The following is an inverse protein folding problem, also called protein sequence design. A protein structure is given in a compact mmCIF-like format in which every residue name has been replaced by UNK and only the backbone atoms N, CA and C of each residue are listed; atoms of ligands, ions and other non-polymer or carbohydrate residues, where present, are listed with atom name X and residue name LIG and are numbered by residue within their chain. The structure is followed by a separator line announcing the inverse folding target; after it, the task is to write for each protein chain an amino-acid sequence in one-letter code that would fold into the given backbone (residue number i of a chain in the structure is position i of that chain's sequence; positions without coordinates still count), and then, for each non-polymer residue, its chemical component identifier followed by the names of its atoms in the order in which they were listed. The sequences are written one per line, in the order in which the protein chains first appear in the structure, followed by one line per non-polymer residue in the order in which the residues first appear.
data_IF_080662224822
#
_entry.id   IF_080662224822
#
_cell.length_a   1.000
_cell.length_b   1.000
_cell.length_c   1.000
_cell.angle_alpha   90.00
_cell.angle_beta   90.00
_cell.angle_gamma   90.00
#
_symmetry.space_group_name_H-M   'P 1'
#
loop_
_entity.id
_entity.type
_entity.pdbx_description
1 polymer ?
#
# COMPACT_ATOMS: atom_id res chain seq x y z
N UNK A 1 1.91 8.56 -22.45
CA UNK A 1 2.35 7.29 -22.46
C UNK A 1 1.95 6.99 -20.60
N UNK A 2 0.54 5.82 -21.21
CA UNK A 2 0.71 4.96 -19.84
C UNK A 2 1.45 4.38 -19.26
N UNK A 3 2.18 4.81 -18.19
CA UNK A 3 2.98 4.21 -17.33
C UNK A 3 1.98 2.99 -16.73
N UNK A 4 1.85 1.83 -17.14
CA UNK A 4 1.38 0.54 -16.73
C UNK A 4 1.94 0.05 -15.53
N UNK A 5 2.63 0.63 -14.78
CA UNK A 5 3.02 -0.20 -13.51
C UNK A 5 2.92 -1.36 -13.49
N UNK A 6 3.76 -2.12 -13.63
CA UNK A 6 4.07 -3.73 -13.64
C UNK A 6 3.42 -4.10 -11.98
N UNK A 7 2.48 -3.65 -11.61
CA UNK A 7 1.80 -4.14 -10.45
C UNK A 7 1.69 -5.85 -10.36
N UNK A 8 2.05 -6.12 -9.46
CA UNK A 8 2.44 -7.53 -9.33
C UNK A 8 1.15 -7.85 -7.92
N UNK A 9 0.38 -8.77 -7.66
CA UNK A 9 -0.71 -9.41 -6.64
C UNK A 9 0.60 -9.78 -5.66
N UNK A 10 -0.24 -9.09 -4.93
CA UNK A 10 0.55 -9.25 -3.26
C UNK A 10 0.94 -10.88 -3.19
N UNK A 11 1.50 -11.24 -2.69
CA UNK A 11 1.60 -12.90 -2.53
C UNK A 11 0.91 -13.98 -1.62
N UNK A 12 -0.03 -13.04 -0.48
CA UNK A 12 -0.17 -13.01 0.64
C UNK A 12 -2.02 -13.31 0.16
N UNK A 13 -2.50 -12.77 -0.89
CA UNK A 13 -3.92 -12.76 -1.46
C UNK A 13 -4.18 -14.55 -1.95
N UNK A 14 -5.25 -14.98 -1.54
CA UNK A 14 -5.36 -16.43 -2.41
C UNK A 14 -5.94 -16.01 -3.77
N UNK A 15 -6.06 -17.26 -4.69
CA UNK A 15 -6.60 -16.99 -5.60
C UNK A 15 -8.05 -16.78 -6.20
N UNK A 16 -8.88 -16.75 -5.07
CA UNK A 16 -10.16 -16.58 -5.25
C UNK A 16 -10.38 -14.93 -4.97
N UNK A 17 -9.26 -14.48 -4.04
CA UNK A 17 -9.26 -12.72 -3.58
C UNK A 17 -8.48 -12.50 -4.55
N UNK A 18 -7.74 -13.04 -5.99
CA UNK A 18 -6.89 -12.44 -7.12
C UNK A 18 -8.40 -12.39 -8.03
N UNK A 19 -8.91 -12.62 -8.00
CA UNK A 19 -10.64 -12.78 -9.21
C UNK A 19 -11.98 -11.60 -8.65
N UNK A 20 -11.23 -11.23 -7.16
CA UNK A 20 -12.68 -10.15 -6.89
C UNK A 20 -12.18 -9.10 -7.24
N UNK A 21 -13.09 -8.22 -7.84
CA UNK A 21 -13.20 -7.03 -8.36
C UNK A 21 -13.85 -5.61 -8.05
N UNK A 22 -13.57 -4.45 -8.22
CA UNK A 22 -14.44 -3.17 -7.75
C UNK A 22 -15.81 -3.23 -8.35
N UNK A 23 -16.49 -2.32 -8.90
CA UNK A 23 -17.74 -1.88 -9.46
C UNK A 23 -17.35 -1.66 -10.61
N UNK A 24 -16.24 -1.31 -11.05
CA UNK A 24 -15.87 -1.18 -12.25
C UNK A 24 -14.93 -2.21 -12.60
N UNK A 25 -14.86 -3.24 -12.52
CA UNK A 25 -14.21 -4.46 -13.22
C UNK A 25 -12.47 -4.47 -12.85
N UNK A 26 -12.60 -3.64 -11.81
CA UNK A 26 -11.02 -3.60 -11.60
C UNK A 26 -10.44 -4.47 -10.83
N UNK A 27 -9.48 -5.82 -10.81
CA UNK A 27 -9.18 -6.65 -9.44
C UNK A 27 -8.52 -5.33 -8.23
N UNK A 28 -9.68 -6.15 -6.81
CA UNK A 28 -9.11 -5.21 -5.81
C UNK A 28 -7.63 -4.98 -5.25
N UNK A 29 -6.90 -5.98 -5.67
CA UNK A 29 -5.46 -5.84 -5.20
C UNK A 29 -4.58 -4.92 -6.35
N UNK A 30 -5.30 -4.35 -7.56
CA UNK A 30 -4.60 -2.98 -8.19
C UNK A 30 -5.15 -1.78 -7.77
N UNK A 31 -4.19 -1.06 -7.30
CA UNK A 31 -4.32 0.20 -6.69
C UNK A 31 -4.28 1.33 -7.84
N UNK A 32 -5.57 2.07 -7.90
CA UNK A 32 -5.69 3.37 -9.01
C UNK A 32 -4.32 4.00 -8.75
N UNK A 33 -4.08 5.16 -9.68
CA UNK A 33 -2.64 5.68 -9.68
C UNK A 33 -2.94 6.87 -8.40
N UNK A 34 -4.24 7.39 -8.21
CA UNK A 34 -4.06 8.25 -6.99
C UNK A 34 -4.50 7.40 -6.03
N UNK A 35 -5.23 6.21 -5.52
CA UNK A 35 -4.64 5.51 -4.22
C UNK A 35 -2.99 5.08 -4.10
N UNK A 36 -2.45 4.55 -5.36
CA UNK A 36 -0.81 4.51 -5.02
C UNK A 36 -0.24 6.02 -4.97
N UNK A 37 -0.09 7.33 -5.00
CA UNK A 37 0.45 8.03 -5.17
C UNK A 37 -0.23 8.94 -3.52
N UNK A 38 -1.30 8.20 -3.09
CA UNK A 38 -1.67 8.90 -1.44
C UNK A 38 -0.58 8.02 -0.46
N UNK A 39 -0.61 6.79 -0.99
CA UNK A 39 0.14 6.00 0.00
C UNK A 39 1.74 5.82 -0.15
N UNK A 40 2.23 6.49 -1.25
CA UNK A 40 3.59 7.27 -1.35
C UNK A 40 3.35 8.38 -0.37
N UNK A 41 2.42 9.20 -0.62
CA UNK A 41 2.43 10.44 0.15
C UNK A 41 2.80 10.11 1.92
N UNK A 42 1.60 9.29 2.26
CA UNK A 42 1.58 9.24 3.32
C UNK A 42 2.98 8.19 4.05
N UNK A 43 3.54 7.20 3.22
CA UNK A 43 5.15 7.03 3.36
C UNK A 43 5.98 7.87 3.82
N UNK A 44 5.80 8.62 2.44
CA UNK A 44 7.20 9.73 2.54
C UNK A 44 7.24 10.54 4.16
N UNK A 45 6.02 11.03 4.43
CA UNK A 45 5.90 11.83 6.01
C UNK A 45 5.82 10.58 7.11
N UNK A 46 5.79 9.15 6.78
CA UNK A 46 5.70 8.77 7.94
C UNK A 46 7.46 8.33 7.93
N UNK A 47 7.87 8.18 6.89
CA UNK A 47 9.60 8.13 6.94
C UNK A 47 9.89 9.34 7.67
N UNK A 48 9.82 10.70 6.74
CA UNK A 48 10.19 12.12 7.48
C UNK A 48 9.91 11.46 8.91
N UNK A 49 8.86 11.28 9.51
CA UNK A 49 8.59 11.43 11.20
C UNK A 49 9.59 10.31 12.16
N UNK A 50 10.04 9.61 11.56
CA UNK A 50 10.55 8.38 12.07
C UNK A 50 12.28 8.51 11.92
N UNK A 51 12.27 9.60 10.81
CA UNK A 51 13.96 10.08 10.58
C UNK A 51 14.33 11.18 11.77
N UNK A 52 12.80 12.15 11.85
CA UNK A 52 13.31 12.90 12.80
C UNK A 52 13.59 12.80 14.14
N UNK A 53 12.34 11.27 14.59
CA UNK A 53 12.65 11.55 15.76
C UNK A 53 13.93 10.42 16.53
N UNK A 54 14.59 9.48 15.57
CA UNK A 54 15.68 8.52 15.85
C UNK A 54 17.21 9.62 15.31
N UNK A 55 17.18 10.60 14.53
CA UNK A 55 18.46 10.88 14.04
C UNK A 55 18.67 12.34 14.16
N UNK A 56 17.92 13.21 15.35
CA UNK A 56 17.62 14.62 15.14
C UNK A 56 19.32 15.11 15.27
N UNK A 57 20.22 14.88 15.71
CA UNK A 57 21.49 15.27 15.96
C UNK A 57 23.05 14.44 14.88
N UNK A 58 22.52 14.36 13.86
CA UNK A 58 23.41 13.80 12.88
C UNK A 58 23.35 13.61 11.63
N UNK A 59 23.48 14.66 10.51
CA UNK A 59 23.01 14.63 9.40
C UNK A 59 23.32 12.76 8.44
N UNK A 60 24.35 12.78 8.76
CA UNK A 60 24.87 11.30 8.24
C UNK A 60 23.93 10.31 8.34
N UNK A 61 22.73 10.03 9.76
CA UNK A 61 22.03 8.94 9.68
C UNK A 61 20.76 9.67 9.04
N UNK A 62 20.63 10.34 8.72
CA UNK A 62 19.10 10.92 8.29
C UNK A 62 19.36 9.81 6.61
N UNK A 63 20.29 10.05 6.10
CA UNK A 63 20.32 9.37 4.95
C UNK A 63 20.26 7.92 5.29
N UNK A 64 21.02 6.88 5.98
CA UNK A 64 20.60 5.86 6.45
C UNK A 64 19.06 5.37 7.20
N UNK A 65 18.49 6.83 7.21
CA UNK A 65 17.47 6.32 7.65
C UNK A 65 16.31 5.95 6.54
N UNK A 66 16.46 7.46 5.69
CA UNK A 66 15.75 7.37 4.60
C UNK A 66 15.92 6.22 3.96
N UNK A 67 16.90 5.26 3.55
CA UNK A 67 17.33 4.36 3.07
C UNK A 67 16.91 2.97 3.57
N UNK A 68 16.51 2.89 5.19
CA UNK A 68 15.83 2.07 5.70
C UNK A 68 14.57 2.27 5.60
N UNK A 69 14.05 3.47 5.99
CA UNK A 69 12.40 3.73 6.36
C UNK A 69 11.74 3.92 5.01
N UNK A 70 12.49 4.74 4.33
CA UNK A 70 11.98 4.89 2.75
C UNK A 70 12.28 4.13 1.25
N UNK A 71 12.56 2.46 2.00
CA UNK A 71 13.16 2.03 0.59
C UNK A 71 11.80 1.33 0.01
N UNK A 72 11.93 0.82 -1.16
CA UNK A 72 11.30 0.42 -1.79
C UNK A 72 10.55 -1.08 -1.21
N UNK A 73 10.88 -1.80 -0.01
CA UNK A 73 10.79 -2.58 0.61
C UNK A 73 9.67 -2.33 1.43
N UNK A 74 10.07 -1.63 2.32
CA UNK A 74 9.00 -0.48 3.25
C UNK A 74 8.05 -0.14 2.67
N UNK A 75 8.19 0.30 1.33
CA UNK A 75 6.77 0.82 0.23
C UNK A 75 5.93 -0.25 0.13
N UNK A 76 6.19 -1.38 -0.22
CA UNK A 76 5.55 -2.75 -0.67
C UNK A 76 4.50 -3.29 0.49
N UNK A 77 5.71 -3.47 1.41
CA UNK A 77 4.98 -3.64 2.67
C UNK A 77 3.68 -2.96 3.15
N UNK A 78 4.06 -1.66 2.90
CA UNK A 78 2.74 -0.84 3.10
C UNK A 78 1.37 -0.98 2.43
N UNK A 79 1.96 -0.90 1.27
CA UNK A 79 0.96 -1.28 -0.03
C UNK A 79 -0.13 -2.76 -0.38
N UNK A 80 0.99 -3.79 0.53
CA UNK A 80 0.67 -5.04 0.95
C UNK A 80 -0.63 -4.84 1.57
N UNK A 81 -0.24 -4.31 2.71
CA UNK A 81 -1.27 -3.81 4.07
C UNK A 81 -2.30 -3.27 3.67
N UNK A 82 -2.47 -2.23 2.73
CA UNK A 82 -3.23 -1.45 1.87
C UNK A 82 -4.40 -2.47 1.50
N UNK A 83 -3.97 -3.20 0.34
CA UNK A 83 -4.59 -3.78 -0.30
C UNK A 83 -5.41 -4.80 0.41
N UNK A 84 -4.59 -5.48 1.32
CA UNK A 84 -5.74 -6.37 2.31
C UNK A 84 -6.36 -5.89 3.46
N UNK A 85 -6.38 -4.94 3.54
CA UNK A 85 -7.42 -4.23 4.46
C UNK A 85 -9.01 -3.41 3.54
N UNK A 86 -8.09 -3.30 2.02
CA UNK A 86 -8.99 -3.07 0.72
C UNK A 86 -9.77 -4.63 0.75
N UNK A 87 -9.55 -5.28 0.54
CA UNK A 87 -10.18 -6.64 0.10
C UNK A 87 -11.04 -7.34 1.40
N UNK A 88 -10.37 -6.86 2.79
CA UNK A 88 -11.55 -7.20 4.06
C UNK A 88 -12.63 -6.38 3.95
N UNK A 89 -12.52 -5.18 4.13
CA UNK A 89 -13.44 -3.80 3.87
C UNK A 89 -14.81 -4.97 2.70
N UNK A 90 -13.90 -4.82 1.64
CA UNK A 90 -15.36 -4.97 0.45
C UNK A 90 -16.07 -6.58 1.36
N UNK A 91 -15.09 -7.36 1.69
CA UNK A 91 -15.77 -8.83 1.81
C UNK A 91 -16.79 -9.01 3.31
N UNK A 92 -16.31 -8.05 3.88
CA UNK A 92 -17.35 -7.72 5.25
C UNK A 92 -18.61 -6.92 4.52
N UNK A 93 -18.57 -5.67 3.26
CA UNK A 93 -19.82 -5.25 2.94
C UNK A 93 -20.27 -6.57 1.94
N UNK A 94 -19.75 -7.47 1.42
CA UNK A 94 -20.35 -8.35 1.22
C UNK A 94 -21.39 -9.05 1.75
N UNK A 95 -20.67 -9.03 2.64
CA UNK A 95 -21.47 -10.70 4.01
C UNK A 95 -22.66 -9.63 4.58
N UNK A 96 -22.40 -8.23 4.65
CA UNK A 96 -23.49 -7.17 5.27
C UNK A 96 -25.11 -7.65 4.33
N UNK A 97 -24.65 -6.86 2.94
CA UNK A 97 -24.95 -7.04 1.83
C UNK A 97 -25.92 -8.31 1.97
N UNK A 98 -25.57 -9.30 1.81
CA UNK A 98 -26.18 -10.76 1.79
C UNK A 98 -26.76 -11.31 3.01
N UNK A 99 -26.70 -10.35 4.37
CA UNK A 99 -27.73 -10.50 5.45
C UNK A 99 -29.34 -9.69 5.57
N UNK A 100 -29.28 -9.14 4.44
CA UNK A 100 -30.28 -8.09 4.11
C UNK A 100 -31.59 -9.01 3.32
#
# INVERSE_FOLDING_TARGET
MSSTTNQQPPSNITEEQKQKTDEHGVPLWILAPTEEKTLLKEHQAWTEKMCEKEFSNKKEAMVQCVAHYGSPAMFNKLREAYIERKISYREKLDQENKTL
#
